data_IF_341852645851
#
_entry.id   IF_341852645851
#
_cell.length_a   1.000
_cell.length_b   1.000
_cell.length_c   1.000
_cell.angle_alpha   90.00
_cell.angle_beta   90.00
_cell.angle_gamma   90.00
#
_symmetry.space_group_name_H-M   'P 1'
#
loop_
_entity.id
_entity.type
_entity.pdbx_description
1 polymer ?
#
# COMPACT_ATOMS: atom_id res chain seq x y z
N UNK A 1 -46.21 41.09 -27.44
CA UNK A 1 -44.81 40.54 -26.08
C UNK A 1 -43.90 39.66 -25.94
N UNK A 2 -42.85 39.21 -26.58
CA UNK A 2 -42.06 38.38 -26.74
C UNK A 2 -41.06 38.07 -25.14
N UNK A 3 -41.78 37.04 -24.43
CA UNK A 3 -40.75 36.58 -23.20
C UNK A 3 -39.44 36.74 -23.47
N UNK A 4 -38.68 37.02 -23.14
CA UNK A 4 -37.31 36.92 -22.49
C UNK A 4 -37.36 35.21 -22.22
N UNK A 5 -36.77 34.51 -22.81
CA UNK A 5 -35.92 33.64 -21.80
C UNK A 5 -34.58 33.48 -21.55
N UNK A 6 -34.55 33.86 -19.94
CA UNK A 6 -32.94 34.66 -19.72
C UNK A 6 -32.21 32.72 -19.41
N UNK A 7 -31.20 32.65 -20.33
CA UNK A 7 -30.47 31.70 -20.28
C UNK A 7 -30.08 31.00 -18.69
N UNK A 8 -30.27 30.27 -17.96
CA UNK A 8 -29.50 29.56 -16.82
C UNK A 8 -28.37 29.78 -16.98
N UNK A 9 -27.35 30.52 -16.53
CA UNK A 9 -25.56 30.38 -16.46
C UNK A 9 -25.60 29.47 -15.53
N UNK A 10 -25.40 28.49 -15.96
CA UNK A 10 -25.00 27.10 -14.87
C UNK A 10 -23.60 27.49 -14.03
N UNK A 11 -23.67 27.70 -12.74
CA UNK A 11 -22.74 28.07 -11.87
C UNK A 11 -21.71 27.01 -12.25
N UNK A 12 -20.50 27.43 -12.38
CA UNK A 12 -19.35 27.01 -12.67
C UNK A 12 -19.29 25.69 -11.50
N UNK A 13 -19.36 24.68 -11.08
CA UNK A 13 -19.34 23.82 -10.01
C UNK A 13 -17.74 23.83 -9.41
N UNK A 14 -17.57 24.42 -8.81
CA UNK A 14 -16.07 24.16 -8.47
C UNK A 14 -15.73 22.67 -8.02
N UNK A 15 -14.21 22.82 -8.28
CA UNK A 15 -13.09 21.48 -8.24
C UNK A 15 -13.76 20.51 -7.05
N UNK A 16 -14.04 21.20 -5.85
CA UNK A 16 -14.56 20.89 -4.71
C UNK A 16 -15.51 20.61 -4.38
N UNK A 17 -16.30 20.98 -5.41
CA UNK A 17 -18.11 20.29 -5.75
C UNK A 17 -18.14 19.22 -6.72
N UNK A 18 -17.26 18.62 -6.89
CA UNK A 18 -16.60 17.27 -7.73
C UNK A 18 -16.67 16.63 -7.10
N UNK A 19 -17.36 15.63 -6.89
CA UNK A 19 -16.99 13.99 -5.97
C UNK A 19 -15.48 13.49 -6.69
N UNK A 20 -14.71 13.15 -6.45
CA UNK A 20 -13.75 12.45 -7.08
C UNK A 20 -13.55 11.70 -7.82
N UNK A 21 -12.80 11.87 -9.21
CA UNK A 21 -13.00 10.69 -10.08
C UNK A 21 -12.70 9.20 -9.79
N UNK A 22 -13.76 8.57 -10.21
CA UNK A 22 -13.88 7.04 -9.79
C UNK A 22 -12.74 6.89 -10.78
N UNK A 23 -11.79 7.11 -11.81
CA UNK A 23 -10.99 6.70 -12.50
C UNK A 23 -9.47 6.23 -12.24
N UNK A 24 -9.86 5.13 -12.70
CA UNK A 24 -8.29 4.08 -13.16
C UNK A 24 -8.18 4.30 -13.88
N UNK A 25 -7.15 5.63 -14.39
CA UNK A 25 -6.26 5.99 -15.56
C UNK A 25 -5.57 4.72 -15.83
N UNK A 26 -5.14 4.11 -16.91
CA UNK A 26 -4.48 2.68 -17.31
C UNK A 26 -3.34 2.97 -17.83
N UNK A 27 -2.22 3.02 -17.42
CA UNK A 27 -0.83 3.36 -17.38
C UNK A 27 0.05 1.67 -17.95
N UNK A 28 0.94 2.22 -19.19
CA UNK A 28 1.19 0.91 -19.65
C UNK A 28 2.47 0.64 -18.29
N UNK A 29 2.03 -0.78 -17.76
CA UNK A 29 2.58 -1.67 -16.97
C UNK A 29 4.55 -1.27 -16.84
N UNK A 30 4.72 -1.13 -18.31
CA UNK A 30 6.50 -1.26 -18.73
C UNK A 30 7.05 0.19 -18.27
N UNK A 31 5.66 1.36 -18.17
CA UNK A 31 6.18 2.66 -17.72
C UNK A 31 6.61 2.49 -15.73
N UNK A 32 5.52 1.94 -15.42
CA UNK A 32 5.95 1.75 -14.26
C UNK A 32 7.42 0.77 -13.80
N UNK A 33 7.48 -0.07 -14.59
CA UNK A 33 8.90 -0.70 -14.24
C UNK A 33 9.62 -0.13 -14.61
N UNK A 34 10.36 0.62 -15.82
CA UNK A 34 11.08 1.73 -16.07
C UNK A 34 11.76 2.75 -14.70
N UNK A 35 10.38 3.08 -14.18
CA UNK A 35 10.57 4.39 -13.76
C UNK A 35 10.93 3.78 -12.14
N UNK A 36 10.70 2.50 -11.66
CA UNK A 36 11.14 1.85 -10.39
C UNK A 36 11.98 1.43 -10.40
N UNK A 37 12.31 0.66 -11.97
CA UNK A 37 14.27 0.27 -11.68
C UNK A 37 15.34 1.21 -12.14
N UNK A 38 14.68 2.59 -12.63
CA UNK A 38 15.51 3.82 -12.15
C UNK A 38 15.63 4.72 -10.54
N UNK A 39 14.51 4.48 -10.24
CA UNK A 39 14.57 4.87 -8.91
C UNK A 39 15.31 3.96 -7.43
N UNK A 40 15.17 2.95 -8.41
CA UNK A 40 16.40 1.53 -7.20
C UNK A 40 17.70 2.03 -7.65
N UNK A 41 17.64 2.11 -8.63
CA UNK A 41 19.19 2.47 -8.91
C UNK A 41 19.36 3.97 -8.71
N UNK A 42 18.65 5.00 -8.41
CA UNK A 42 19.08 6.50 -7.73
C UNK A 42 19.07 6.13 -6.54
N UNK A 43 18.10 5.38 -5.67
CA UNK A 43 19.12 4.89 -4.43
C UNK A 43 20.42 3.82 -3.99
N UNK A 44 20.03 3.22 -4.89
CA UNK A 44 21.65 2.49 -4.58
C UNK A 44 22.56 3.16 -5.00
N UNK A 45 22.53 4.26 -5.58
CA UNK A 45 23.87 4.86 -5.82
C UNK A 45 24.32 5.98 -4.72
N UNK A 46 23.35 5.94 -3.33
CA UNK A 46 23.71 6.95 -2.72
C UNK A 46 23.39 6.04 -0.88
N UNK A 47 24.00 4.62 -0.99
CA UNK A 47 23.50 4.06 -0.14
C UNK A 47 24.84 3.20 -0.24
N UNK A 48 25.54 2.67 1.12
CA UNK A 48 26.89 1.66 1.16
C UNK A 48 25.85 -0.44 1.22
N UNK A 49 25.19 -0.16 1.57
CA UNK A 49 24.92 -1.43 2.30
C UNK A 49 23.24 -1.63 1.81
N UNK A 50 23.08 -3.08 2.08
CA UNK A 50 21.75 -3.72 0.94
C UNK A 50 20.69 -3.21 2.20
N UNK A 51 20.93 -3.02 3.58
CA UNK A 51 19.45 -2.46 4.33
C UNK A 51 19.55 -1.22 4.20
N UNK A 52 20.38 -0.65 4.21
CA UNK A 52 20.13 0.94 3.80
C UNK A 52 19.18 1.08 2.29
N UNK A 53 19.68 0.14 1.79
CA UNK A 53 18.67 0.62 0.35
C UNK A 53 17.18 0.08 0.08
N UNK A 54 16.82 -0.76 1.18
CA UNK A 54 15.78 -1.41 1.81
C UNK A 54 14.94 -0.25 2.44
N UNK A 55 15.94 0.08 3.34
CA UNK A 55 15.05 1.10 4.47
C UNK A 55 14.66 2.35 3.91
N UNK A 56 15.67 2.60 2.49
CA UNK A 56 15.78 4.12 1.47
C UNK A 56 14.46 3.49 0.43
N UNK A 57 14.09 2.12 0.21
CA UNK A 57 13.18 2.29 -0.23
C UNK A 57 11.64 2.00 0.28
N UNK A 58 11.68 1.51 1.03
CA UNK A 58 10.72 1.25 2.47
C UNK A 58 10.17 3.14 2.58
N UNK A 59 10.37 3.84 2.69
CA UNK A 59 10.82 5.52 3.30
C UNK A 59 10.15 5.90 2.07
N UNK A 60 10.19 5.82 0.90
CA UNK A 60 10.16 6.09 -0.74
C UNK A 60 8.58 5.14 -0.75
N UNK A 61 8.31 3.93 -0.56
CA UNK A 61 6.65 3.06 -0.26
C UNK A 61 5.86 3.54 0.86
N UNK A 62 6.17 4.50 1.57
CA UNK A 62 5.72 4.74 2.88
C UNK A 62 5.05 6.13 2.01
N UNK A 63 5.58 7.23 1.80
CA UNK A 63 5.22 8.37 1.14
C UNK A 63 3.59 7.89 -0.12
N UNK A 64 3.68 6.49 -1.01
CA UNK A 64 2.72 6.09 -1.62
C UNK A 64 1.63 5.99 -0.84
N UNK A 65 2.14 5.08 -0.07
CA UNK A 65 1.15 4.61 1.75
C UNK A 65 0.10 5.66 2.30
N UNK A 66 0.95 7.01 2.45
CA UNK A 66 0.29 7.66 2.77
C UNK A 66 -0.52 8.33 1.98
N UNK A 67 -0.57 8.72 1.09
CA UNK A 67 -1.11 9.36 -0.26
C UNK A 67 -2.97 8.09 -0.59
N UNK A 68 -2.44 7.08 -0.59
CA UNK A 68 -3.55 5.86 -0.80
C UNK A 68 -4.56 5.90 -0.03
N UNK A 69 -3.84 5.83 1.34
CA UNK A 69 -4.85 5.40 2.54
C UNK A 69 -6.43 6.19 2.34
N UNK A 70 -6.15 7.55 2.69
CA UNK A 70 -7.60 8.14 2.48
C UNK A 70 -8.25 8.03 1.15
N UNK A 71 -8.00 8.06 0.18
CA UNK A 71 -8.43 7.93 -1.10
C UNK A 71 -8.96 6.03 -1.69
N UNK A 72 -8.69 5.64 -0.97
CA UNK A 72 -9.13 4.54 -1.25
C UNK A 72 -10.27 3.86 -0.04
N UNK A 73 -10.02 4.36 1.14
CA UNK A 73 -11.05 4.61 1.95
C UNK A 73 -12.80 4.74 1.82
N UNK A 74 -11.91 6.50 0.91
CA UNK A 74 -13.38 7.03 0.42
C UNK A 74 -13.88 6.61 -0.72
N UNK A 75 -13.04 6.05 -1.38
CA UNK A 75 -13.50 5.60 -3.28
C UNK A 75 -14.10 3.98 -3.08
N UNK A 76 -13.16 3.27 -2.00
CA UNK A 76 -13.78 1.59 -2.41
C UNK A 76 -14.32 1.19 -0.96
N UNK A 77 -14.21 2.43 0.19
CA UNK A 77 -14.93 1.72 1.48
C UNK A 77 -16.25 2.47 2.06
N UNK A 78 -16.42 3.62 1.09
CA UNK A 78 -18.06 4.64 1.57
C UNK A 78 -17.58 5.81 2.71
N UNK A 79 -16.10 5.86 2.92
CA UNK A 79 -15.78 6.14 4.37
C UNK A 79 -15.33 5.61 5.48
N UNK A 80 -15.81 4.29 4.93
CA UNK A 80 -15.65 3.62 6.95
C UNK A 80 -14.40 3.42 6.46
N UNK A 81 -14.08 3.68 8.19
CA UNK A 81 -12.17 3.03 8.53
C UNK A 81 -12.48 1.77 9.30
N UNK A 82 -12.07 1.18 9.03
CA UNK A 82 -11.80 -0.43 9.81
C UNK A 82 -11.45 -0.18 11.33
N UNK A 83 -11.48 -0.81 12.07
CA UNK A 83 -11.33 -0.90 13.62
C UNK A 83 -11.13 -2.05 14.10
N UNK A 84 -10.99 -3.27 13.74
CA UNK A 84 -10.34 -4.22 13.73
C UNK A 84 -9.24 -5.09 13.47
N UNK A 85 -8.36 -5.91 13.96
CA UNK A 85 -7.15 -5.84 13.52
C UNK A 85 -7.33 -6.78 11.74
N UNK A 86 -8.08 -7.53 12.41
CA UNK A 86 -7.95 -8.35 10.82
C UNK A 86 -8.47 -7.93 9.30
N UNK A 87 -10.18 -7.06 9.88
CA UNK A 87 -10.86 -6.35 8.78
C UNK A 87 -9.79 -5.25 8.50
N UNK A 88 -8.29 -5.09 9.22
CA UNK A 88 -7.66 -3.84 8.09
C UNK A 88 -6.62 -4.73 7.72
N UNK A 89 -6.34 -5.55 7.61
CA UNK A 89 -5.26 -7.03 7.23
C UNK A 89 -6.14 -7.29 5.93
N UNK A 90 -7.18 -7.30 5.89
CA UNK A 90 -7.96 -8.04 4.81
C UNK A 90 -8.67 -6.39 4.05
N UNK A 91 -8.33 -5.38 4.26
CA UNK A 91 -8.54 -4.45 3.39
C UNK A 91 -7.22 -4.27 2.83
N UNK A 92 -6.25 -4.43 2.99
CA UNK A 92 -4.60 -4.67 2.56
C UNK A 92 -4.59 -5.40 1.52
N UNK A 93 -5.08 -6.52 2.17
CA UNK A 93 -4.55 -7.95 0.79
C UNK A 93 -5.66 -7.73 -0.23
N UNK A 94 -6.40 -7.18 -0.08
CA UNK A 94 -7.86 -7.03 -0.61
C UNK A 94 -7.96 -5.57 -1.76
N UNK A 95 -8.30 -4.88 -1.50
CA UNK A 95 -8.47 -3.56 -1.94
C UNK A 95 -7.13 -2.30 -1.95
N UNK A 96 -6.28 -2.67 -1.63
CA UNK A 96 -4.65 -1.76 -1.44
C UNK A 96 -4.21 -2.61 -2.40
N UNK A 97 -3.93 -3.82 -2.11
CA UNK A 97 -3.64 -4.71 -3.11
C UNK A 97 -3.87 -4.80 -5.09
N UNK A 98 -5.39 -5.02 -4.99
CA UNK A 98 -5.88 -4.49 -6.36
C UNK A 98 -5.61 -3.90 -7.05
N UNK A 99 -5.80 -2.43 -5.96
CA UNK A 99 -5.14 -0.77 -6.86
C UNK A 99 -4.30 -0.93 -6.99
N UNK A 100 -3.08 -1.01 -6.76
CA UNK A 100 -1.77 -1.54 -6.75
C UNK A 100 -1.60 -2.33 -7.95
N UNK A 101 -1.89 -3.67 -7.88
CA UNK A 101 -1.47 -4.77 -8.59
C UNK A 101 -2.41 -5.47 -9.30
N UNK A 102 -3.69 -4.99 -9.25
CA UNK A 102 -4.95 -5.59 -10.30
C UNK A 102 -5.10 -6.58 -9.39
N UNK A 103 -4.71 -7.44 -8.57
CA UNK A 103 -5.36 -8.83 -7.70
C UNK A 103 -4.94 -8.30 -6.38
N UNK A 104 -5.51 -9.35 -5.89
CA UNK A 104 -5.23 -9.93 -4.44
C UNK A 104 -3.78 -10.57 -4.33
N UNK A 105 -3.39 -10.06 -2.95
CA UNK A 105 -2.54 -10.76 -2.71
C UNK A 105 -2.57 -11.95 -2.18
N UNK A 106 -1.45 -13.16 -2.46
CA UNK A 106 -2.19 -14.75 -2.88
C UNK A 106 -2.30 -14.79 -1.42
N UNK A 107 -1.95 -14.72 -0.25
CA UNK A 107 -2.28 -15.24 1.17
C UNK A 107 -2.12 -14.11 2.40
N UNK A 108 -2.87 -14.41 3.14
CA UNK A 108 -2.80 -13.97 4.56
C UNK A 108 -2.49 -14.87 5.66
N UNK A 109 -1.56 -15.20 6.22
CA UNK A 109 -1.32 -15.98 7.23
C UNK A 109 -1.03 -15.48 8.76
N UNK A 110 -1.38 -15.90 10.14
CA UNK A 110 -1.31 -15.73 11.17
C UNK A 110 0.10 -16.42 11.99
N UNK A 111 0.95 -16.02 12.75
CA UNK A 111 2.15 -16.45 12.91
C UNK A 111 1.55 -17.23 14.21
N UNK A 112 2.26 -18.96 14.18
CA UNK A 112 1.46 -19.74 15.51
C UNK A 112 2.14 -19.08 16.71
N UNK A 113 3.10 -18.54 16.64
CA UNK A 113 4.02 -18.48 17.44
C UNK A 113 4.12 -16.84 18.59
N UNK A 114 3.44 -16.09 17.42
CA UNK A 114 3.67 -14.57 17.98
C UNK A 114 2.57 -13.97 17.16
N UNK A 115 1.41 -13.82 18.55
CA UNK A 115 0.16 -13.33 18.34
C UNK A 115 0.23 -11.73 17.29
N UNK A 116 0.98 -11.43 17.30
CA UNK A 116 1.31 -9.47 17.13
C UNK A 116 2.06 -9.78 15.25
N UNK A 117 2.17 -11.01 15.24
CA UNK A 117 2.86 -11.35 13.65
C UNK A 117 1.94 -11.43 12.68
N UNK A 118 1.72 -11.16 11.63
CA UNK A 118 1.08 -11.53 10.31
C UNK A 118 1.43 -12.03 9.34
N UNK A 119 1.41 -12.55 8.15
CA UNK A 119 2.53 -13.03 6.78
C UNK A 119 1.04 -12.24 5.68
N UNK A 120 1.67 -11.61 4.99
CA UNK A 120 1.10 -11.52 3.44
C UNK A 120 2.05 -11.78 2.62
N UNK A 121 1.68 -12.82 1.68
CA UNK A 121 2.92 -13.52 0.97
C UNK A 121 2.16 -13.48 -0.36
N UNK A 122 3.30 -13.39 -1.44
CA UNK A 122 3.20 -13.17 -2.90
C UNK A 122 3.85 -14.33 -3.48
N UNK A 123 3.25 -15.17 -4.15
CA UNK A 123 4.21 -16.22 -5.21
C UNK A 123 5.23 -15.55 -5.88
N UNK A 124 4.58 -14.04 -6.73
CA UNK A 124 5.17 -13.65 -7.58
C UNK A 124 5.35 -12.05 -7.57
N UNK A 125 5.77 -11.28 -6.54
CA UNK A 125 5.97 -10.05 -6.33
C UNK A 125 6.29 -9.08 -7.88
N UNK A 126 5.45 -8.61 -8.06
CA UNK A 126 5.62 -7.50 -9.29
C UNK A 126 6.37 -6.90 -8.97
N UNK A 127 6.58 -6.09 -8.16
CA UNK A 127 7.96 -5.00 -7.83
C UNK A 127 9.65 -5.88 -7.89
N UNK A 128 9.74 -7.08 -7.95
CA UNK A 128 11.00 -8.11 -7.81
C UNK A 128 10.77 -8.75 -9.50
N UNK A 129 10.09 -8.44 -10.10
CA UNK A 129 9.80 -8.77 -11.77
C UNK A 129 10.23 -7.53 -12.70
N UNK A 130 10.81 -6.55 -12.32
CA UNK A 130 10.89 -5.18 -13.07
C UNK A 130 12.33 -5.27 -12.73
N UNK A 131 13.14 -5.38 -11.84
CA UNK A 131 14.63 -5.09 -11.28
C UNK A 131 15.25 -6.13 -11.23
N UNK A 132 16.33 -6.54 -12.18
CA UNK A 132 17.11 -6.95 -12.68
C UNK A 132 18.23 -7.06 -10.98
N UNK A 133 18.49 -7.84 -10.15
CA UNK A 133 19.14 -7.86 -8.80
C UNK A 133 20.57 -8.31 -9.46
N UNK A 134 21.66 -7.51 -9.11
CA UNK A 134 22.85 -7.76 -9.56
C UNK A 134 23.59 -9.08 -9.06
N UNK A 135 23.95 -10.01 -9.82
CA UNK A 135 24.51 -11.41 -9.15
C UNK A 135 25.14 -11.46 -7.74
N UNK A 136 25.85 -10.13 -7.41
CA UNK A 136 27.20 -9.92 -6.01
C UNK A 136 25.72 -9.90 -4.80
N UNK A 137 24.52 -9.15 -5.21
CA UNK A 137 24.02 -8.27 -4.30
C UNK A 137 21.88 -9.30 -4.05
N UNK A 138 22.27 -10.75 -4.11
CA UNK A 138 21.29 -11.74 -4.08
C UNK A 138 20.38 -11.88 -3.20
N UNK A 139 20.68 -11.03 -1.81
CA UNK A 139 19.56 -10.47 -0.93
C UNK A 139 18.62 -9.39 -1.23
N UNK A 140 19.22 -8.57 -1.96
CA UNK A 140 18.20 -7.35 -2.88
C UNK A 140 16.41 -7.72 -2.77
N UNK A 141 15.91 -7.49 -1.82
CA UNK A 141 14.24 -7.16 -2.02
C UNK A 141 13.56 -5.95 -2.25
N UNK A 142 12.96 -5.96 -3.51
CA UNK A 142 12.95 -4.37 -4.01
C UNK A 142 10.99 -4.29 -3.28
N UNK A 143 10.84 -5.12 -3.09
CA UNK A 143 9.47 -5.75 -1.88
C UNK A 143 9.47 -5.02 -0.62
N UNK A 144 10.48 -4.35 -0.49
CA UNK A 144 10.79 -3.62 0.69
C UNK A 144 9.93 -1.90 0.70
N UNK A 145 9.70 -2.13 -0.48
CA UNK A 145 9.15 -0.31 -1.05
C UNK A 145 7.89 -0.72 -0.68
N UNK A 146 7.27 -1.84 -1.45
CA UNK A 146 6.03 -2.50 -0.72
C UNK A 146 5.76 -2.69 0.40
N UNK A 147 6.24 -3.07 1.52
CA UNK A 147 6.42 -3.52 2.85
C UNK A 147 6.04 -1.58 3.63
N UNK A 148 6.79 -0.71 2.90
CA UNK A 148 6.35 1.00 3.46
C UNK A 148 4.97 0.85 3.22
N UNK A 149 4.88 0.73 1.90
CA UNK A 149 3.24 1.43 1.67
C UNK A 149 2.60 0.77 2.58
N UNK A 150 2.57 -0.52 2.85
CA UNK A 150 1.46 -1.18 3.82
C UNK A 150 2.12 -0.77 5.25
N UNK A 151 3.20 -0.48 5.84
CA UNK A 151 3.79 0.05 7.13
C UNK A 151 2.60 1.29 7.17
N UNK A 152 2.70 2.46 6.32
CA UNK A 152 2.00 3.60 6.15
C UNK A 152 0.50 3.13 6.05
N UNK A 153 0.15 2.12 5.38
CA UNK A 153 -1.49 2.24 5.48
C UNK A 153 -2.00 2.11 6.72
N UNK A 154 -1.08 0.93 7.38
CA UNK A 154 -1.59 0.81 8.86
C UNK A 154 -1.49 1.61 9.78
N UNK A 155 -0.09 1.89 10.10
CA UNK A 155 -0.53 3.52 10.70
C UNK A 155 -1.67 4.37 10.51
N UNK A 156 -1.50 4.79 9.17
CA UNK A 156 -3.08 5.50 9.04
C UNK A 156 -3.88 5.66 9.51
N UNK A 157 -4.00 4.00 9.45
CA UNK A 157 -5.43 3.45 9.41
C UNK A 157 -5.18 2.97 11.45
N UNK A 158 -4.61 3.65 12.06
CA UNK A 158 -4.07 3.18 13.89
C UNK A 158 -4.34 2.40 14.11
N UNK A 159 -3.44 1.24 13.42
CA UNK A 159 -2.34 -0.26 13.66
C UNK A 159 -1.07 0.35 13.44
N UNK A 160 -0.28 0.80 14.46
CA UNK A 160 1.09 1.12 13.99
C UNK A 160 1.51 -0.30 13.72
N UNK A 161 2.44 -0.72 13.47
CA UNK A 161 3.23 -1.98 12.92
C UNK A 161 4.78 -1.60 12.45
N UNK A 162 5.15 -2.92 12.33
CA UNK A 162 6.64 -3.02 11.37
C UNK A 162 6.57 -3.12 10.54
N UNK A 163 6.54 -3.21 9.42
CA UNK A 163 6.60 -4.16 8.21
C UNK A 163 7.99 -4.52 7.45
N UNK A 164 7.94 -5.33 7.35
CA UNK A 164 9.60 -5.99 6.67
C UNK A 164 9.23 -7.25 5.52
N UNK A 165 10.18 -6.92 4.24
CA UNK A 165 10.10 -7.79 3.44
C UNK A 165 10.72 -9.09 3.52
N UNK A 166 10.77 -10.65 2.79
CA UNK A 166 11.62 -11.64 3.04
C UNK A 166 11.39 -12.79 1.89
N UNK A 167 12.30 -13.25 1.64
CA UNK A 167 12.59 -14.48 0.55
C UNK A 167 11.24 -15.82 1.48
N UNK A 168 10.68 -15.53 1.62
CA UNK A 168 9.96 -17.12 2.22
C UNK A 168 8.47 -17.15 1.04
N UNK A 169 8.32 -18.32 0.76
CA UNK A 169 7.17 -18.82 -0.10
C UNK A 169 6.92 -17.75 -1.36
N UNK A 170 8.10 -17.17 -2.08
CA UNK A 170 7.96 -16.09 -2.88
C UNK A 170 8.74 -15.01 -1.90
N UNK A 171 7.80 -13.96 -2.08
CA UNK A 171 7.91 -12.46 -1.64
C UNK A 171 7.09 -12.58 -0.20
N UNK A 172 7.44 -12.57 1.59
CA UNK A 172 6.75 -12.37 2.25
C UNK A 172 7.05 -10.90 2.98
N UNK A 173 5.81 -10.41 3.49
CA UNK A 173 5.62 -9.26 4.04
C UNK A 173 5.33 -9.82 5.66
N UNK A 174 6.41 -9.56 6.20
CA UNK A 174 6.06 -9.87 7.91
C UNK A 174 5.71 -8.06 8.31
N UNK A 175 4.61 -8.40 9.34
CA UNK A 175 4.05 -7.14 9.73
C UNK A 175 3.70 -7.47 11.10
N UNK A 176 4.24 -6.92 12.00
CA UNK A 176 4.73 -6.82 13.49
C UNK A 176 4.10 -5.32 13.93
N UNK A 177 2.88 -5.71 14.62
CA UNK A 177 2.16 -5.16 15.33
C UNK A 177 2.59 -4.45 16.77
N UNK A 178 2.52 -3.39 17.18
CA UNK A 178 3.07 -3.03 18.50
C UNK A 178 1.66 -3.32 19.20
N UNK A 179 2.48 -3.91 20.50
CA UNK A 179 1.55 -4.20 22.03
C UNK A 179 0.10 -4.09 22.07
N UNK A 180 0.35 -2.63 21.95
CA UNK A 180 -1.36 -1.18 21.97
C UNK A 180 -1.95 -2.25 21.15
N UNK A 181 -1.67 -2.54 19.81
CA UNK A 181 -2.66 -2.68 18.62
C UNK A 181 -3.51 -3.46 19.10
N UNK A 182 -2.92 -4.82 19.56
CA UNK A 182 -3.44 -6.77 19.75
C UNK A 182 -4.28 -6.34 20.86
N UNK A 183 -3.83 -5.86 22.29
CA UNK A 183 -4.20 -4.98 23.11
C UNK A 183 -5.77 -4.43 23.13
N UNK A 184 -6.16 -3.78 22.74
CA UNK A 184 -6.81 -2.91 21.93
C UNK A 184 -7.99 -4.16 21.34
N UNK A 185 -7.18 -4.70 20.49
CA UNK A 185 -7.88 -5.66 19.63
C UNK A 185 -8.79 -6.64 20.39
N UNK A 186 -8.07 -6.93 21.19
CA UNK A 186 -8.42 -8.28 22.30
C UNK A 186 -10.00 -7.38 23.25
N UNK A 187 -10.11 -6.31 23.32
CA UNK A 187 -10.40 -5.39 24.29
C UNK A 187 -12.29 -5.22 23.31
N UNK A 188 -11.82 -5.37 21.68
CA UNK A 188 -13.14 -5.16 20.78
C UNK A 188 -13.85 -6.35 20.42
N UNK A 189 -13.23 -7.44 20.70
CA UNK A 189 -13.87 -8.81 20.63
C UNK A 189 -14.94 -9.07 21.87
N UNK A 190 -14.39 -8.71 23.02
CA UNK A 190 -15.34 -8.88 23.92
C UNK A 190 -17.02 -7.92 23.86
N UNK A 191 -17.26 -7.14 22.51
CA UNK A 191 -18.04 -6.37 22.38
C UNK A 191 -18.87 -6.79 21.00
#
# INVERSE_FOLDING_TARGET
>A
MSSITISAIRPRTSILDKSLSKGKGEVSLSCFALLFSELVQYCQNRVYTVPELQNKLAEIGAEVGHRITDLLVVREKGGKREIKLLNVLLFIKSTVWKSLFGREADKLEHANDDERTYYIIEKESLVNKFVSVPKDKGSLNCASFVAGIVEAVLCDCGFPAKVTAHWHKGTTYMVKFDDAVVARDKQLEDR
#
